data_IF_078942754731
#
_entry.id   IF_078942754731
#
_cell.length_a   1.000
_cell.length_b   1.000
_cell.length_c   1.000
_cell.angle_alpha   90.00
_cell.angle_beta   90.00
_cell.angle_gamma   90.00
#
_symmetry.space_group_name_H-M   'P 1'
#
loop_
_entity.id
_entity.type
_entity.pdbx_description
1 polymer ?
#
# COMPACT_ATOMS: atom_id res chain seq x y z
N UNK A 1 -9.26 25.41 3.61
CA UNK A 1 -7.68 24.68 3.98
C UNK A 1 -7.03 24.18 2.64
N UNK A 2 -5.82 24.31 2.58
CA UNK A 2 -5.13 24.34 1.15
C UNK A 2 -5.12 22.53 1.21
N UNK A 3 -5.61 22.28 0.16
CA UNK A 3 -5.50 20.79 -0.35
C UNK A 3 -4.04 20.53 -0.25
N UNK A 4 -3.07 20.11 0.01
CA UNK A 4 -1.94 19.13 0.03
C UNK A 4 -1.78 17.70 -0.66
N UNK A 5 -0.31 17.99 -1.56
CA UNK A 5 0.40 16.26 -2.12
C UNK A 5 1.64 16.34 -1.12
N UNK A 6 0.99 14.82 -0.56
CA UNK A 6 2.64 14.43 0.19
C UNK A 6 2.80 12.80 -0.44
N UNK A 7 4.03 12.07 0.07
CA UNK A 7 3.95 11.13 0.16
C UNK A 7 3.80 10.51 1.31
N UNK A 8 3.14 9.43 1.56
CA UNK A 8 2.28 9.44 3.16
C UNK A 8 3.29 7.65 3.38
N UNK A 9 4.03 7.49 4.76
CA UNK A 9 4.59 6.07 4.79
C UNK A 9 5.20 4.99 3.58
N UNK A 10 6.34 5.91 3.21
CA UNK A 10 6.80 5.09 2.04
C UNK A 10 8.15 4.30 2.55
N UNK A 11 7.94 2.87 2.36
CA UNK A 11 9.55 2.50 2.44
C UNK A 11 10.21 2.03 1.19
N UNK A 12 11.33 2.38 1.62
CA UNK A 12 12.48 2.03 0.57
C UNK A 12 13.85 1.61 1.37
N UNK A 13 14.99 0.72 0.25
CA UNK A 13 15.94 -0.12 0.76
C UNK A 13 17.23 1.17 0.81
N UNK A 14 18.31 0.69 1.94
CA UNK A 14 19.03 1.76 1.65
C UNK A 14 20.11 2.38 0.20
N UNK A 15 19.54 1.37 -1.06
CA UNK A 15 20.06 2.06 -2.10
C UNK A 15 18.72 2.33 -2.92
N UNK A 16 18.01 2.92 -2.66
CA UNK A 16 16.74 3.87 -3.09
C UNK A 16 15.72 2.61 -3.82
N UNK A 17 15.44 1.41 -3.43
CA UNK A 17 13.86 0.27 -4.34
C UNK A 17 13.40 0.24 -3.14
N UNK A 18 12.31 0.10 -3.94
CA UNK A 18 10.83 0.18 -3.09
C UNK A 18 10.17 -0.87 -3.69
N UNK A 19 10.35 -1.46 -4.95
CA UNK A 19 10.04 -2.59 -5.43
C UNK A 19 10.43 -2.88 -7.06
N UNK A 20 10.65 -4.36 -7.34
CA UNK A 20 11.39 -4.90 -8.25
C UNK A 20 10.61 -4.87 -9.45
N UNK A 21 11.28 -5.22 -10.82
CA UNK A 21 10.58 -5.10 -11.90
C UNK A 21 9.48 -6.17 -12.10
N UNK A 22 9.80 -6.82 -11.99
CA UNK A 22 9.47 -8.06 -11.42
C UNK A 22 7.79 -8.91 -10.67
N UNK A 23 6.67 -7.64 -10.42
CA UNK A 23 5.96 -8.10 -9.18
C UNK A 23 5.51 -8.94 -10.08
N UNK A 24 4.28 -9.94 -9.31
CA UNK A 24 3.58 -10.71 -9.49
C UNK A 24 2.47 -10.99 -8.71
N UNK A 25 1.54 -12.01 -9.05
CA UNK A 25 0.77 -12.57 -7.95
C UNK A 25 1.38 -13.59 -6.78
N UNK A 26 2.45 -14.26 -7.01
CA UNK A 26 3.34 -14.59 -6.04
C UNK A 26 4.39 -14.16 -5.43
N UNK A 27 4.50 -12.89 -6.13
CA UNK A 27 5.57 -11.78 -5.28
C UNK A 27 5.40 -10.41 -6.32
N UNK A 28 4.43 -9.96 -5.41
CA UNK A 28 3.60 -8.49 -5.17
C UNK A 28 4.97 -7.50 -5.17
N UNK A 29 6.19 -7.60 -4.93
CA UNK A 29 7.05 -6.57 -4.66
C UNK A 29 7.77 -6.63 -5.82
N UNK A 30 8.02 -7.82 -6.65
CA UNK A 30 8.73 -8.09 -7.40
C UNK A 30 10.60 -8.27 -6.93
N UNK A 31 10.91 -8.30 -5.59
CA UNK A 31 11.70 -8.20 -5.06
C UNK A 31 11.46 -9.28 -3.75
N UNK A 32 12.94 -9.82 -3.82
CA UNK A 32 13.32 -11.24 -2.59
C UNK A 32 13.21 -10.50 -1.51
N UNK A 33 12.34 -10.92 0.00
CA UNK A 33 12.75 -10.35 0.91
C UNK A 33 11.99 -8.73 1.09
N UNK A 34 11.61 -8.61 0.36
CA UNK A 34 10.47 -7.08 0.42
C UNK A 34 10.25 -6.77 1.79
N UNK A 35 9.72 -7.95 2.35
CA UNK A 35 9.06 -7.95 3.78
C UNK A 35 9.51 -6.78 4.68
N UNK A 36 11.10 -7.35 4.58
CA UNK A 36 11.84 -6.71 5.12
C UNK A 36 11.75 -4.81 6.08
N UNK A 37 11.22 -4.40 3.98
CA UNK A 37 11.25 -2.85 4.14
C UNK A 37 10.42 -2.46 4.94
N UNK A 38 8.98 -3.18 5.03
CA UNK A 38 7.82 -2.92 6.08
C UNK A 38 7.88 -3.18 7.65
N UNK A 39 8.82 -4.24 8.09
CA UNK A 39 8.32 -5.34 8.95
C UNK A 39 8.62 -4.47 10.00
N UNK A 40 8.96 -3.16 10.61
CA UNK A 40 9.23 -2.21 11.55
C UNK A 40 7.46 -2.38 12.08
N UNK A 41 6.88 -1.43 10.94
CA UNK A 41 5.38 -0.96 10.96
C UNK A 41 4.65 -2.16 11.12
N UNK A 42 4.90 -3.36 10.66
CA UNK A 42 3.97 -4.62 10.90
C UNK A 42 4.05 -4.91 12.47
N UNK A 43 5.16 -4.55 13.29
CA UNK A 43 5.28 -5.21 14.38
C UNK A 43 4.35 -4.02 15.39
N UNK A 44 3.91 -2.78 15.44
CA UNK A 44 3.61 -2.05 15.99
C UNK A 44 1.97 -2.27 16.00
N UNK A 45 1.46 -1.81 17.12
CA UNK A 45 -0.22 -1.96 17.31
C UNK A 45 -1.13 -1.34 16.82
N UNK A 46 -0.78 -0.31 15.85
CA UNK A 46 -1.62 0.42 14.98
C UNK A 46 -0.93 0.34 13.03
N UNK A 47 -0.93 -1.17 13.02
CA UNK A 47 -0.50 -1.11 11.71
C UNK A 47 -1.84 -1.92 11.24
N UNK A 48 -2.20 -0.92 9.77
CA UNK A 48 -3.47 -0.95 9.20
C UNK A 48 -4.37 -2.27 8.69
N UNK A 49 -3.53 -3.22 8.83
CA UNK A 49 -4.30 -4.77 8.37
C UNK A 49 -3.56 -5.84 9.79
N UNK A 50 -3.85 -5.32 10.66
CA UNK A 50 -3.45 -6.14 12.29
C UNK A 50 -5.11 -6.78 12.25
N UNK A 51 -4.66 -7.78 12.21
CA UNK A 51 -6.34 -8.65 12.62
C UNK A 51 -5.48 -9.15 14.51
N UNK A 52 -4.39 -9.73 14.65
CA UNK A 52 -4.17 -9.72 16.08
C UNK A 52 -4.14 -8.95 17.19
N UNK A 53 -4.84 -9.11 18.37
CA UNK A 53 -4.24 -8.21 19.49
C UNK A 53 -3.12 -8.08 19.51
N UNK A 54 -2.41 -6.69 20.51
CA UNK A 54 -0.93 -6.32 20.78
C UNK A 54 -0.29 -5.55 19.73
N UNK A 55 1.15 -5.93 20.02
CA UNK A 55 1.83 -4.56 19.31
C UNK A 55 2.74 -3.83 20.21
N UNK A 56 3.76 -3.18 19.88
CA UNK A 56 4.82 -2.50 20.24
C UNK A 56 4.00 -1.05 20.19
N UNK A 57 4.20 -0.27 20.77
CA UNK A 57 3.20 1.23 21.51
C UNK A 57 5.00 2.20 21.73
N UNK A 58 5.42 2.99 20.78
CA UNK A 58 6.79 3.68 20.47
C UNK A 58 6.86 4.72 19.47
N UNK A 59 8.14 4.69 18.88
CA UNK A 59 8.22 5.90 17.77
C UNK A 59 7.65 5.22 16.37
N UNK A 60 8.11 3.46 16.77
CA UNK A 60 7.41 3.10 15.29
C UNK A 60 5.71 3.54 14.98
N UNK A 61 4.99 2.83 15.69
CA UNK A 61 3.82 2.93 16.09
C UNK A 61 3.10 4.79 16.01
N UNK A 62 3.98 5.74 16.44
CA UNK A 62 3.33 6.70 16.39
C UNK A 62 3.83 6.67 14.53
N UNK A 63 4.89 6.93 14.12
CA UNK A 63 4.52 6.95 12.50
C UNK A 63 3.68 6.13 11.64
N UNK A 64 2.97 4.72 12.37
CA UNK A 64 2.25 4.19 11.82
C UNK A 64 0.78 4.24 12.04
N UNK A 65 0.66 5.21 12.79
CA UNK A 65 -0.99 5.63 13.68
C UNK A 65 -1.15 6.78 12.50
N UNK A 66 0.27 7.52 11.57
CA UNK A 66 0.19 8.81 10.92
C UNK A 66 -0.75 8.24 9.39
N UNK A 67 -1.04 7.26 9.33
CA UNK A 67 -0.94 6.71 7.96
C UNK A 67 -2.38 7.08 7.62
N UNK A 68 -3.53 7.20 8.36
CA UNK A 68 -4.87 7.64 8.14
C UNK A 68 -4.45 9.38 8.66
N UNK A 69 -3.90 9.84 9.20
CA UNK A 69 -4.22 11.47 9.87
C UNK A 69 -4.03 12.20 8.80
N UNK A 70 -5.14 12.99 8.58
CA UNK A 70 -5.81 14.12 7.32
C UNK A 70 -5.40 13.62 6.26
N UNK A 71 -5.40 12.29 5.71
CA UNK A 71 -5.82 11.65 4.55
C UNK A 71 -6.95 11.50 4.05
N UNK A 72 -7.52 12.67 3.17
CA UNK A 72 -9.10 12.30 2.11
C UNK A 72 -8.95 11.70 1.38
N UNK A 73 -7.49 11.30 0.53
CA UNK A 73 -7.80 10.32 -0.68
C UNK A 73 -6.24 9.69 -0.82
N UNK A 74 -6.49 8.47 -1.41
CA UNK A 74 -5.10 7.62 -1.79
C UNK A 74 -5.02 8.00 -3.30
N UNK A 75 -4.64 7.98 -3.70
CA UNK A 75 -3.64 8.16 -5.33
C UNK A 75 -2.32 6.77 -5.84
N UNK A 76 -2.70 6.16 -6.56
CA UNK A 76 -2.09 4.84 -6.50
C UNK A 76 -1.38 4.32 -8.21
N UNK A 77 -0.10 3.96 -8.39
CA UNK A 77 0.06 3.40 -9.17
C UNK A 77 -0.67 1.82 -9.16
N UNK A 78 -1.31 1.37 -11.03
CA UNK A 78 -1.83 0.29 -10.96
C UNK A 78 -0.92 -0.73 -10.33
N UNK A 79 0.47 -1.08 -10.19
CA UNK A 79 1.11 -2.19 -9.90
C UNK A 79 1.17 -2.08 -8.40
N UNK A 80 0.58 -0.86 -7.75
CA UNK A 80 0.53 -1.05 -6.11
C UNK A 80 -0.90 -1.60 -6.38
N UNK A 81 -2.07 -1.20 -7.10
CA UNK A 81 -3.22 -1.76 -6.70
C UNK A 81 -3.32 -3.54 -6.80
N UNK A 82 -2.53 -3.83 -8.31
CA UNK A 82 -2.68 -5.62 -8.64
C UNK A 82 -1.44 -5.49 -9.80
N UNK A 83 -1.54 -6.92 -9.51
CA UNK A 83 -0.38 -7.92 -10.17
C UNK A 83 -0.65 -7.99 -11.76
N UNK A 84 -1.81 -8.04 -12.79
CA UNK A 84 -1.65 -7.41 -13.66
C UNK A 84 -1.14 -6.35 -14.36
N UNK A 85 -0.37 -7.04 -15.76
CA UNK A 85 0.37 -6.28 -16.91
C UNK A 85 -0.68 -6.26 -18.28
N UNK A 86 -0.82 -5.00 -18.92
CA UNK A 86 -1.59 -5.43 -20.13
C UNK A 86 -2.88 -4.51 -19.88
N UNK A 87 -4.01 -4.75 -20.85
CA UNK A 87 -5.38 -4.49 -20.11
C UNK A 87 -6.14 -5.42 -19.38
N UNK A 88 -6.94 -4.86 -18.63
CA UNK A 88 -7.69 -5.77 -17.70
C UNK A 88 -8.14 -7.10 -18.67
N UNK A 89 -7.70 -8.14 -17.83
CA UNK A 89 -8.39 -9.18 -18.08
C UNK A 89 -10.24 -9.31 -18.08
N UNK A 90 -10.13 -8.88 -16.67
CA UNK A 90 -11.85 -9.06 -15.77
C UNK A 90 -11.94 -7.86 -14.91
N UNK A 91 -12.88 -7.63 -14.49
CA UNK A 91 -13.14 -6.78 -13.42
C UNK A 91 -12.98 -7.34 -11.84
N UNK A 92 -12.72 -8.50 -11.85
CA UNK A 92 -12.86 -9.18 -10.33
C UNK A 92 -11.79 -8.72 -9.70
N UNK A 93 -10.54 -8.26 -10.24
CA UNK A 93 -9.65 -7.29 -8.93
C UNK A 93 -10.00 -6.32 -8.09
N UNK A 94 -10.22 -6.32 -7.07
CA UNK A 94 -10.41 -5.60 -6.08
C UNK A 94 -9.28 -4.74 -5.59
N UNK A 95 -8.45 -5.15 -5.21
CA UNK A 95 -7.46 -4.98 -4.90
C UNK A 95 -6.80 -6.48 -3.67
N UNK A 96 -5.55 -5.91 -3.00
CA UNK A 96 -4.74 -7.23 -2.39
C UNK A 96 -5.58 -7.55 -0.74
N UNK A 97 -6.34 -6.54 -0.55
CA UNK A 97 -6.61 -6.26 1.20
C UNK A 97 -8.10 -6.97 1.40
N UNK A 98 -9.03 -7.78 0.21
CA UNK A 98 -9.76 -7.83 0.61
C UNK A 98 -11.22 -7.21 0.48
N UNK A 99 -12.26 -7.62 1.61
CA UNK A 99 -13.54 -6.61 1.53
C UNK A 99 -12.94 -5.57 1.88
N UNK A 100 -12.45 -5.52 2.59
CA UNK A 100 -11.99 -4.18 3.63
C UNK A 100 -10.95 -3.43 3.85
N UNK A 101 -10.12 -2.96 2.40
CA UNK A 101 -9.30 -2.46 1.96
C UNK A 101 -8.37 -0.93 3.43
N UNK A 102 -7.73 -0.68 3.52
CA UNK A 102 -6.98 -0.14 4.99
C UNK A 102 -6.79 1.55 4.94
N UNK A 103 -7.54 1.65 3.78
CA UNK A 103 -7.42 3.57 3.15
C UNK A 103 -9.02 4.04 3.84
N UNK A 104 -9.95 3.63 3.85
CA UNK A 104 -11.14 3.97 3.89
C UNK A 104 -11.55 5.37 3.65
N UNK A 105 -10.76 6.02 2.10
CA UNK A 105 -11.06 6.78 1.86
C UNK A 105 -10.97 6.74 0.16
N UNK A 106 -11.48 7.62 -0.62
CA UNK A 106 -11.50 7.23 -2.38
C UNK A 106 -10.02 7.12 -2.53
N UNK A 107 -9.77 6.01 -3.86
CA UNK A 107 -8.78 5.48 -4.12
C UNK A 107 -8.53 5.63 -5.50
N UNK A 108 -7.91 6.33 -5.97
CA UNK A 108 -7.48 6.90 -7.44
C UNK A 108 -6.32 6.30 -7.79
N UNK A 109 -6.87 4.79 -9.08
CA UNK A 109 -5.95 4.07 -9.68
C UNK A 109 -5.56 4.60 -10.78
N UNK A 110 -4.29 5.22 -10.91
CA UNK A 110 -3.67 5.34 -12.10
C UNK A 110 -3.40 4.35 -13.37
N UNK A 111 -3.72 4.59 -14.31
CA UNK A 111 -4.01 3.32 -15.27
C UNK A 111 -4.15 3.97 -16.47
N UNK A 112 -3.03 3.38 -17.85
CA UNK A 112 -3.61 3.57 -18.88
C UNK A 112 -4.88 2.58 -19.74
N UNK A 113 -4.99 1.71 -19.07
CA UNK A 113 -6.39 0.76 -19.03
C UNK A 113 -7.58 1.15 -18.55
N UNK A 114 -8.38 1.78 -19.23
CA UNK A 114 -9.96 1.93 -18.67
C UNK A 114 -10.31 0.99 -17.98
N UNK A 115 -11.25 1.19 -16.61
CA UNK A 115 -12.21 0.03 -15.97
C UNK A 115 -13.26 1.10 -16.13
N UNK A 116 -14.35 0.63 -16.32
CA UNK A 116 -15.51 0.87 -15.84
C UNK A 116 -16.16 1.02 -14.68
N UNK A 117 -16.18 2.11 -13.79
CA UNK A 117 -17.06 2.44 -12.56
C UNK A 117 -18.21 2.15 -11.93
#
# INVERSE_FOLDING_TARGET
MSQLLRVQNFNVSSDGVAAGADQSLQSPFGLPGAQALWSWAGATASWPNRTDPGGTRGLDDYFTRDFTHNIGAEIMGRNKFGPQRGPWENHEWRGWWGDEPPFHTPVFVMTHHPRPS
#
